data_IF_304108967917
#
_entry.id   IF_304108967917
#
_cell.length_a   1.000
_cell.length_b   1.000
_cell.length_c   1.000
_cell.angle_alpha   90.00
_cell.angle_beta   90.00
_cell.angle_gamma   90.00
#
_symmetry.space_group_name_H-M   'P 1'
#
loop_
_entity.id
_entity.type
_entity.pdbx_description
1 polymer ?
#
# COMPACT_ATOMS: atom_id res chain seq x y z
N UNK A 1 2.51 -0.21 7.79
CA UNK A 1 2.34 -0.99 6.49
C UNK A 1 3.09 -0.89 5.11
N UNK A 2 3.90 -1.76 4.39
CA UNK A 2 4.48 -1.48 3.43
C UNK A 2 3.90 -1.59 2.39
N UNK A 3 3.64 -1.12 0.80
CA UNK A 3 3.21 -1.28 -0.47
C UNK A 3 4.58 -0.99 -1.24
N UNK A 4 4.28 -2.15 -1.90
CA UNK A 4 5.58 -2.59 -2.92
C UNK A 4 5.35 -1.62 -4.22
N UNK A 5 5.60 -0.97 -4.97
CA UNK A 5 5.11 -0.42 -6.25
C UNK A 5 6.40 -0.26 -7.30
N UNK A 6 6.18 -0.95 -8.72
CA UNK A 6 6.85 -0.45 -9.69
C UNK A 6 6.52 0.21 -10.40
N UNK A 7 5.63 -0.49 -11.68
CA UNK A 7 5.10 0.92 -13.11
C UNK A 7 3.65 0.23 -12.18
N UNK A 8 3.10 -0.17 -11.76
CA UNK A 8 1.45 -0.61 -11.42
C UNK A 8 0.71 0.60 -12.62
N UNK A 9 -0.30 0.71 -13.28
CA UNK A 9 -1.44 1.63 -13.25
C UNK A 9 -2.15 2.29 -11.96
N UNK A 10 -2.87 3.63 -12.46
CA UNK A 10 -3.71 4.12 -11.52
C UNK A 10 -4.52 3.60 -10.73
N UNK A 11 -5.07 2.33 -11.54
CA UNK A 11 -6.06 1.45 -11.00
C UNK A 11 -5.75 0.44 -10.09
N UNK A 12 -5.02 -0.12 -10.41
CA UNK A 12 -3.99 -1.36 -9.54
C UNK A 12 -3.61 -0.17 -8.22
N UNK A 13 -2.70 0.77 -8.03
CA UNK A 13 -2.74 1.41 -7.40
C UNK A 13 -3.96 1.95 -6.21
N UNK A 14 -4.69 2.93 -7.23
CA UNK A 14 -5.85 3.26 -6.53
C UNK A 14 -7.24 2.04 -5.77
N UNK A 15 -7.07 0.57 -6.38
CA UNK A 15 -7.87 -0.04 -5.72
C UNK A 15 -6.86 -1.30 -4.38
N UNK A 16 -5.65 -0.87 -3.99
CA UNK A 16 -4.98 -1.14 -3.11
C UNK A 16 -4.61 -0.14 -1.91
N UNK A 17 -4.77 0.95 -2.44
CA UNK A 17 -5.19 1.84 -2.05
C UNK A 17 -6.23 2.31 -0.93
N UNK A 18 -7.40 2.39 -1.73
CA UNK A 18 -8.36 2.25 -1.23
C UNK A 18 -9.35 1.10 -0.45
N UNK A 19 -8.45 -0.16 -0.82
CA UNK A 19 -8.70 -1.19 0.56
C UNK A 19 -7.75 -1.03 1.68
N UNK A 20 -6.53 -0.41 1.74
CA UNK A 20 -5.62 0.34 3.06
C UNK A 20 -6.58 0.58 3.69
N UNK A 21 -7.06 2.14 2.88
CA UNK A 21 -7.76 3.45 3.59
C UNK A 21 -9.39 2.48 4.77
N UNK A 22 -9.70 1.37 3.55
CA UNK A 22 -10.78 0.82 4.33
C UNK A 22 -10.59 0.14 6.07
N UNK A 23 -9.20 -0.51 5.33
CA UNK A 23 -8.84 -1.07 6.55
C UNK A 23 -8.82 -0.53 8.34
N UNK A 24 -7.86 0.82 7.54
CA UNK A 24 -7.92 2.03 8.63
C UNK A 24 -9.12 2.36 9.10
N UNK A 25 -10.02 2.30 7.95
CA UNK A 25 -11.31 3.11 8.45
C UNK A 25 -12.19 2.20 9.72
N UNK A 26 -11.54 0.74 8.79
CA UNK A 26 -12.53 -0.31 10.28
C UNK A 26 -11.79 -0.17 11.56
N UNK A 27 -10.45 -0.08 11.55
CA UNK A 27 -10.08 0.04 13.14
C UNK A 27 -10.14 1.40 13.58
N UNK A 28 -10.11 2.23 12.87
CA UNK A 28 -10.88 3.39 13.87
C UNK A 28 -12.31 3.78 14.30
N UNK A 29 -13.30 2.64 13.42
CA UNK A 29 -14.58 2.70 13.81
C UNK A 29 -14.50 1.75 14.92
N UNK A 30 -13.79 0.92 15.23
CA UNK A 30 -13.73 -0.27 17.04
C UNK A 30 -13.90 0.90 17.85
N UNK A 31 -15.23 0.40 18.85
CA UNK A 31 -15.43 1.24 19.75
C UNK A 31 -15.15 0.63 20.92
N UNK A 32 -15.54 -1.04 21.17
CA UNK A 32 -14.99 -2.05 21.89
C UNK A 32 -13.75 -2.27 21.26
N UNK A 33 -12.77 -1.78 21.81
CA UNK A 33 -11.15 -2.18 21.99
C UNK A 33 -10.12 -1.81 22.23
N UNK A 34 -9.22 -2.46 23.34
CA UNK A 34 -8.08 -1.47 23.98
C UNK A 34 -7.27 -0.47 23.11
N UNK A 35 -7.10 -1.22 21.74
CA UNK A 35 -5.84 -0.67 20.71
C UNK A 35 -6.00 0.07 20.04
N UNK A 36 -7.61 -0.05 19.36
CA UNK A 36 -8.35 0.58 18.15
C UNK A 36 -9.59 1.98 18.41
N UNK A 37 -9.50 2.57 18.27
CA UNK A 37 -10.80 3.49 18.19
C UNK A 37 -10.17 4.84 17.40
N UNK A 38 -10.72 6.05 17.65
CA UNK A 38 -10.82 6.69 16.78
C UNK A 38 -9.10 7.64 16.41
N UNK A 39 -8.73 7.27 16.91
CA UNK A 39 -7.36 7.66 16.93
C UNK A 39 -5.95 6.53 16.09
N UNK A 40 -7.06 5.47 15.74
CA UNK A 40 -6.35 4.32 15.42
C UNK A 40 -5.44 4.79 14.15
N UNK A 41 -5.37 5.27 13.04
CA UNK A 41 -4.61 6.34 12.12
C UNK A 41 -2.95 6.79 12.98
N UNK A 42 -2.78 6.95 13.95
CA UNK A 42 -2.00 7.44 14.37
C UNK A 42 -1.16 6.33 15.13
N UNK A 43 -1.26 5.03 15.05
CA UNK A 43 -0.64 3.94 14.79
C UNK A 43 -0.54 3.30 14.06
N UNK A 44 -0.69 3.95 12.38
CA UNK A 44 -0.27 3.07 11.46
C UNK A 44 0.09 4.42 10.29
N UNK A 45 1.12 3.76 10.28
CA UNK A 45 2.14 4.41 8.98
C UNK A 45 1.85 3.45 7.67
N UNK A 46 1.59 4.22 6.53
CA UNK A 46 1.46 3.45 5.17
C UNK A 46 2.90 3.99 3.73
N UNK A 47 3.93 2.82 4.50
CA UNK A 47 5.29 3.11 3.85
C UNK A 47 4.83 2.48 2.18
N UNK A 48 5.01 3.58 1.49
CA UNK A 48 4.83 3.27 -0.37
C UNK A 48 6.19 3.33 -1.25
N UNK A 49 6.81 1.99 -1.10
CA UNK A 49 8.53 1.92 -1.75
C UNK A 49 7.86 1.67 -3.19
N UNK A 50 8.27 2.83 -4.22
CA UNK A 50 8.64 2.72 -5.71
C UNK A 50 9.78 2.06 -6.29
N UNK A 51 9.96 1.36 -6.51
CA UNK A 51 11.01 0.99 -7.40
C UNK A 51 11.80 1.41 -8.72
N UNK A 52 12.60 2.82 -8.87
CA UNK A 52 12.35 3.23 -9.44
C UNK A 52 12.22 4.55 -10.66
N UNK A 53 12.65 5.39 -10.74
CA UNK A 53 12.14 6.52 -10.70
C UNK A 53 11.62 7.17 -12.00
N UNK A 54 12.24 6.29 -12.98
CA UNK A 54 11.68 6.27 -14.52
C UNK A 54 11.20 5.61 -14.79
N UNK A 55 10.43 4.43 -14.03
CA UNK A 55 9.70 3.09 -13.77
C UNK A 55 8.32 3.31 -13.54
N UNK A 56 8.08 4.29 -12.68
CA UNK A 56 6.98 4.89 -12.17
C UNK A 56 5.48 5.17 -13.35
N UNK A 57 4.65 4.63 -13.21
CA UNK A 57 3.31 5.36 -14.15
C UNK A 57 3.31 6.32 -13.96
N UNK A 58 3.27 7.57 -15.34
CA UNK A 58 2.96 9.03 -14.84
C UNK A 58 1.39 9.20 -14.39
N UNK A 59 0.43 8.05 -14.13
CA UNK A 59 -0.75 8.47 -13.59
C UNK A 59 -0.88 7.85 -12.16
N UNK A 60 -0.22 7.27 -12.26
CA UNK A 60 -0.41 6.56 -11.22
C UNK A 60 0.78 8.08 -9.81
N UNK A 61 1.76 8.10 -10.59
CA UNK A 61 2.29 9.65 -9.70
C UNK A 61 1.41 10.42 -9.61
N UNK A 62 0.41 10.84 -10.88
CA UNK A 62 -0.37 11.76 -10.54
C UNK A 62 -1.48 11.44 -9.26
N UNK A 63 -1.79 10.13 -9.30
CA UNK A 63 -3.02 9.87 -8.00
C UNK A 63 -1.50 10.06 -6.75
N UNK A 64 -0.75 9.97 -6.28
CA UNK A 64 0.08 10.32 -5.88
C UNK A 64 0.32 11.78 -5.36
N UNK A 65 0.61 12.54 -6.22
CA UNK A 65 0.61 14.06 -6.07
C UNK A 65 -1.00 14.53 -5.45
N UNK A 66 -1.93 14.02 -5.70
CA UNK A 66 -3.35 14.14 -5.32
C UNK A 66 -3.55 13.74 -4.11
N UNK A 67 -2.86 12.51 -3.58
CA UNK A 67 -2.94 12.23 -2.22
C UNK A 67 -1.84 13.24 -1.39
N UNK A 68 -1.09 14.38 -1.94
CA UNK A 68 0.14 15.05 -1.10
C UNK A 68 1.11 14.41 -0.79
N UNK A 69 1.45 13.54 -1.22
CA UNK A 69 2.36 12.68 -1.07
C UNK A 69 3.45 12.67 -2.01
N UNK A 70 3.41 13.19 -2.94
CA UNK A 70 4.54 13.56 -3.98
C UNK A 70 4.22 14.93 -4.92
N UNK A 71 5.65 15.69 -5.17
CA UNK A 71 5.39 16.58 -6.05
C UNK A 71 6.40 16.86 -7.17
N UNK A 72 5.55 16.67 -8.31
CA UNK A 72 6.45 16.88 -9.64
C UNK A 72 7.62 18.04 -9.27
N UNK A 73 8.97 17.87 -10.28
CA UNK A 73 10.01 19.04 -10.61
C UNK A 73 10.82 18.99 -9.42
N UNK A 74 10.41 18.42 -8.35
CA UNK A 74 11.25 18.53 -6.61
C UNK A 74 12.23 17.92 -7.18
N UNK A 75 12.27 16.40 -7.58
CA UNK A 75 12.73 15.04 -7.76
C UNK A 75 14.60 15.59 -8.42
N UNK A 76 15.40 15.37 -8.02
CA UNK A 76 16.70 15.88 -8.58
C UNK A 76 17.44 14.51 -8.63
N UNK A 77 18.24 14.16 -9.88
CA UNK A 77 19.30 13.20 -9.90
C UNK A 77 20.39 13.44 -8.99
N UNK A 78 21.23 14.35 -9.01
CA UNK A 78 22.43 14.58 -8.16
C UNK A 78 22.20 16.21 -7.18
N UNK A 79 22.64 16.21 -5.89
CA UNK A 79 22.64 17.25 -4.79
C UNK A 79 24.01 17.35 -4.62
N UNK A 80 24.66 18.38 -4.76
CA UNK A 80 26.30 18.44 -4.66
C UNK A 80 26.91 17.67 -5.20
N UNK A 81 27.04 17.54 -6.50
CA UNK A 81 27.60 16.39 -7.37
C UNK A 81 27.55 14.71 -6.84
N UNK A 82 26.92 14.27 -5.57
CA UNK A 82 26.42 13.45 -5.57
C UNK A 82 24.94 12.57 -6.17
N UNK A 83 25.38 11.42 -6.46
CA UNK A 83 23.86 10.40 -6.69
C UNK A 83 22.71 10.33 -5.54
N UNK A 84 21.54 10.70 -5.62
CA UNK A 84 20.74 10.85 -5.17
C UNK A 84 20.22 9.34 -5.41
N UNK A 85 19.76 8.28 -4.39
CA UNK A 85 19.41 7.37 -4.02
C UNK A 85 17.69 7.23 -3.76
N UNK A 86 17.17 8.07 -3.20
CA UNK A 86 15.91 7.96 -3.21
C UNK A 86 15.53 8.90 -2.92
N UNK A 87 14.38 9.66 -3.10
CA UNK A 87 13.14 10.51 -2.71
C UNK A 87 13.02 10.88 -1.78
N UNK A 88 12.22 11.16 -0.64
CA UNK A 88 11.53 10.67 0.78
C UNK A 88 10.16 11.58 0.62
N UNK A 89 8.95 11.80 0.71
CA UNK A 89 8.18 12.65 1.03
C UNK A 89 7.37 11.45 2.23
N UNK A 90 6.51 12.79 2.81
CA UNK A 90 5.88 12.45 3.98
C UNK A 90 4.22 13.35 3.68
N UNK A 91 2.96 12.79 4.08
CA UNK A 91 2.10 13.63 4.34
C UNK A 91 0.84 12.95 4.99
N UNK A 92 0.64 13.24 5.51
CA UNK A 92 -1.09 12.92 6.42
C UNK A 92 -1.82 13.21 5.45
N UNK A 93 -2.71 12.53 4.83
CA UNK A 93 -3.97 12.55 3.76
C UNK A 93 -5.35 12.52 4.58
N UNK A 94 -5.78 13.01 3.74
CA UNK A 94 -7.65 13.29 3.72
C UNK A 94 -8.00 12.95 2.76
N UNK A 95 -7.51 12.87 1.54
CA UNK A 95 -8.25 12.58 0.35
C UNK A 95 -7.60 11.07 0.23
N UNK A 96 -9.26 11.05 -0.21
CA UNK A 96 -9.46 9.32 -0.59
C UNK A 96 -9.90 8.99 -2.12
N UNK A 97 -9.66 7.73 -2.65
CA UNK A 97 -9.60 7.57 -4.01
C UNK A 97 -10.32 5.99 -4.30
N UNK A 98 -11.04 6.27 -5.61
CA UNK A 98 -11.72 5.55 -5.60
C UNK A 98 -11.84 4.53 -7.52
N UNK A 99 -11.75 3.92 -7.79
CA UNK A 99 -11.64 3.62 -9.39
C UNK A 99 -12.84 3.48 -9.88
N UNK A 100 -13.31 4.48 -10.71
CA UNK A 100 -15.25 4.68 -11.13
C UNK A 100 -15.41 4.74 -12.88
N UNK A 101 -15.55 3.68 -13.07
CA UNK A 101 -15.54 3.53 -14.88
C UNK A 101 -13.96 3.55 -15.25
N UNK A 102 -13.66 4.16 -15.96
CA UNK A 102 -12.27 4.61 -17.13
C UNK A 102 -11.13 5.95 -16.07
N UNK A 103 -12.09 6.07 -14.88
CA UNK A 103 -10.90 6.56 -14.00
C UNK A 103 -10.58 6.44 -12.84
N UNK A 104 -9.59 7.36 -12.33
CA UNK A 104 -9.25 7.57 -10.60
C UNK A 104 -9.81 8.75 -10.48
N UNK A 105 -11.06 8.61 -9.42
CA UNK A 105 -11.96 9.88 -8.78
C UNK A 105 -11.30 9.93 -7.22
N UNK A 106 -10.67 11.27 -6.87
CA UNK A 106 -10.18 11.59 -5.85
C UNK A 106 -11.39 12.26 -5.18
N UNK A 107 -11.55 12.24 -3.87
CA UNK A 107 -12.45 12.67 -3.30
C UNK A 107 -11.95 12.88 -1.66
N UNK A 108 -12.52 14.17 -0.96
CA UNK A 108 -12.40 14.54 0.10
C UNK A 108 -12.81 13.23 1.21
N UNK A 109 -12.18 12.93 2.01
CA UNK A 109 -12.49 12.01 3.31
C UNK A 109 -12.51 12.77 4.51
N UNK A 110 -13.55 13.57 5.15
CA UNK A 110 -13.28 14.23 6.38
C UNK A 110 -13.53 12.96 7.49
N UNK A 111 -12.67 13.44 7.93
CA UNK A 111 -12.92 12.84 9.81
C UNK A 111 -11.82 10.96 9.71
N UNK A 112 -10.87 11.13 8.89
CA UNK A 112 -10.05 9.63 8.76
C UNK A 112 -8.90 9.75 8.34
N UNK A 113 -7.49 10.60 8.78
CA UNK A 113 -6.67 10.71 7.85
C UNK A 113 -5.72 9.65 7.70
N UNK A 114 -4.66 9.64 7.05
CA UNK A 114 -3.63 8.31 7.01
C UNK A 114 -2.64 9.18 6.67
N UNK A 115 -1.70 8.58 7.23
CA UNK A 115 -0.21 8.87 7.37
C UNK A 115 0.63 8.24 6.15
N UNK A 116 0.99 9.13 5.19
CA UNK A 116 1.77 8.12 4.43
C UNK A 116 3.12 8.35 4.31
N UNK A 117 4.25 7.52 3.95
CA UNK A 117 5.57 7.61 3.67
C UNK A 117 5.37 7.55 2.62
N UNK A 118 6.18 7.79 1.35
CA UNK A 118 6.61 8.02 -0.12
C UNK A 118 8.11 7.57 -0.28
N UNK A 119 8.40 6.74 -0.60
CA UNK A 119 10.12 6.46 -1.33
C UNK A 119 9.95 6.02 -2.41
N UNK A 120 10.81 7.16 -3.25
CA UNK A 120 10.78 6.83 -4.72
C UNK A 120 12.56 6.70 -4.65
N UNK A 121 12.59 5.64 -5.44
CA UNK A 121 13.74 5.36 -5.60
C UNK A 121 14.51 5.44 -7.15
N UNK A 122 15.90 5.87 -6.98
CA UNK A 122 16.20 6.50 -8.11
C UNK A 122 16.51 5.22 -9.08
N UNK A 123 16.97 4.34 -8.76
CA UNK A 123 17.30 2.96 -9.49
C UNK A 123 16.18 1.78 -9.14
N UNK A 124 15.95 1.27 -10.41
CA UNK A 124 15.11 0.11 -10.22
C UNK A 124 16.11 -1.20 -9.66
N UNK A 125 15.95 -2.11 -8.87
CA UNK A 125 16.60 -2.74 -8.29
C UNK A 125 15.64 -3.83 -7.08
N UNK A 126 14.28 -4.66 -8.53
CA UNK A 126 13.82 -5.27 -7.76
C UNK A 126 13.39 -5.13 -6.59
N UNK A 127 11.94 -6.24 -6.05
CA UNK A 127 11.29 -6.14 -5.07
C UNK A 127 12.28 -6.82 -3.66
N UNK A 128 13.69 -7.04 -3.78
CA UNK A 128 14.26 -7.56 -2.65
C UNK A 128 14.43 -6.57 -2.29
N UNK A 129 15.26 -5.96 -3.05
CA UNK A 129 15.84 -4.36 -2.61
C UNK A 129 15.00 -3.34 -2.13
N UNK A 130 13.79 -3.11 -2.41
CA UNK A 130 12.54 -2.45 -1.58
C UNK A 130 12.16 -3.36 -0.38
N UNK A 131 11.88 -4.71 0.07
CA UNK A 131 12.29 -4.73 1.23
C UNK A 131 13.03 -4.51 2.12
N UNK A 132 14.09 -4.21 1.41
CA UNK A 132 15.50 -3.93 2.47
C UNK A 132 15.34 -2.19 2.83
N UNK A 133 14.95 -2.03 1.98
CA UNK A 133 14.27 -0.45 1.89
C UNK A 133 13.52 0.02 3.19
N UNK A 134 12.66 -1.05 3.50
CA UNK A 134 12.18 -1.36 4.21
C UNK A 134 12.05 -1.73 5.40
N UNK A 135 12.75 -2.84 5.45
CA UNK A 135 13.11 -2.99 6.99
C UNK A 135 14.60 -2.72 7.82
N UNK A 136 15.24 -2.03 7.02
CA UNK A 136 16.75 -1.85 7.58
C UNK A 136 16.80 -0.23 7.05
N UNK A 137 16.08 0.17 6.14
CA UNK A 137 16.16 1.80 6.74
C UNK A 137 14.78 2.29 7.37
N UNK A 138 13.64 2.11 6.89
CA UNK A 138 12.05 2.73 7.39
C UNK A 138 12.11 2.26 8.71
N UNK A 139 11.99 0.97 8.57
CA UNK A 139 11.67 -0.07 9.97
C UNK A 139 12.49 0.13 11.09
N UNK A 140 13.42 1.07 11.19
CA UNK A 140 14.77 1.33 11.96
C UNK A 140 14.17 2.53 12.56
N UNK A 141 14.33 3.32 12.24
CA UNK A 141 13.23 4.44 12.42
C UNK A 141 11.69 4.61 12.98
N UNK A 142 10.94 4.18 12.03
CA UNK A 142 9.29 3.72 12.46
C UNK A 142 9.40 2.62 14.01
N UNK A 143 10.58 2.08 14.06
CA UNK A 143 10.36 1.09 15.26
C UNK A 143 8.94 0.09 15.11
N UNK A 144 8.21 -0.47 14.16
CA UNK A 144 6.79 -0.92 14.13
C UNK A 144 6.78 -2.28 14.74
N UNK A 145 5.51 -2.58 16.11
CA UNK A 145 5.15 -3.95 16.38
C UNK A 145 5.10 -4.44 15.12
N UNK A 146 4.32 -4.77 14.17
CA UNK A 146 3.77 -5.63 13.30
C UNK A 146 4.32 -4.62 11.99
N UNK A 147 4.79 -5.37 10.90
CA UNK A 147 4.60 -5.02 9.45
C UNK A 147 4.14 -6.06 8.70
N UNK A 148 3.31 -5.44 7.87
CA UNK A 148 2.31 -5.66 7.17
C UNK A 148 3.12 -5.44 5.72
N UNK A 149 2.82 -6.58 4.80
CA UNK A 149 3.23 -6.21 3.24
C UNK A 149 2.26 -6.48 2.55
N UNK A 150 2.79 -5.44 1.40
CA UNK A 150 1.70 -5.74 0.20
C UNK A 150 2.36 -5.28 -1.25
N UNK A 151 1.43 -5.47 -2.05
CA UNK A 151 2.33 -5.19 -3.49
C UNK A 151 0.89 -4.81 -3.76
N UNK A 152 1.48 -3.44 -4.64
CA UNK A 152 0.45 -2.72 -5.22
C UNK A 152 -0.58 -3.73 -6.52
N UNK A 153 -1.75 -3.60 -6.68
CA UNK A 153 -2.47 -4.06 -7.45
C UNK A 153 -2.92 -5.04 -6.42
N UNK A 154 -3.14 -6.00 -5.45
CA UNK A 154 -3.46 -6.48 -4.53
C UNK A 154 -4.47 -5.83 -3.82
N UNK A 155 -5.78 -5.99 -3.91
CA UNK A 155 -6.58 -5.41 -3.10
C UNK A 155 -6.64 -6.27 -1.79
N UNK A 156 -6.47 -5.80 -0.73
CA UNK A 156 -6.72 -6.33 0.71
C UNK A 156 -8.05 -6.21 0.77
N UNK A 157 -8.68 -7.14 1.47
CA UNK A 157 -10.17 -7.10 1.62
C UNK A 157 -10.42 -6.35 3.21
N UNK A 158 -11.75 -5.94 3.01
CA UNK A 158 -12.16 -4.64 4.06
C UNK A 158 -11.97 -4.78 5.47
N UNK A 159 -11.42 -5.66 6.14
CA UNK A 159 -11.29 -6.07 7.52
C UNK A 159 -9.66 -7.20 7.31
N UNK A 160 -9.14 -7.45 6.33
CA UNK A 160 -8.33 -8.59 5.99
C UNK A 160 -7.07 -8.11 6.66
N UNK A 161 -6.20 -6.71 7.10
CA UNK A 161 -5.21 -6.13 7.79
C UNK A 161 -5.33 -6.13 9.29
N UNK A 162 -6.79 -5.85 9.30
CA UNK A 162 -7.09 -6.12 10.83
C UNK A 162 -6.76 -7.57 11.27
N UNK A 163 -7.70 -8.45 10.60
CA UNK A 163 -7.14 -9.99 10.93
C UNK A 163 -6.19 -10.30 11.06
N UNK A 164 -4.83 -9.62 10.09
CA UNK A 164 -3.53 -10.35 9.77
C UNK A 164 -3.27 -9.86 11.59
N UNK A 165 -3.37 -8.36 11.91
CA UNK A 165 -3.16 -7.92 13.39
C UNK A 165 -3.23 -8.64 14.10
N UNK A 166 -4.77 -8.64 14.37
CA UNK A 166 -5.33 -9.96 15.69
C UNK A 166 -4.74 -11.25 15.87
N UNK A 167 -4.37 -12.03 14.59
CA UNK A 167 -3.18 -13.04 15.14
C UNK A 167 -1.86 -13.09 16.08
N UNK A 168 -1.41 -11.30 15.47
CA UNK A 168 -0.51 -11.23 16.65
C UNK A 168 -0.92 -11.02 17.51
N UNK A 169 -1.60 -10.32 18.47
CA UNK A 169 -2.07 -9.84 19.30
C UNK A 169 -3.23 -10.86 20.60
N UNK A 170 -3.57 -11.90 19.15
CA UNK A 170 -3.83 -12.88 20.16
C UNK A 170 -2.76 -14.43 20.55
N UNK A 171 -2.00 -14.38 19.85
CA UNK A 171 -0.94 -15.01 19.41
C UNK A 171 0.82 -14.06 20.03
N UNK A 172 1.55 -14.30 21.30
CA UNK A 172 2.36 -13.36 21.33
C UNK A 172 3.59 -14.00 21.00
N UNK A 173 3.65 -15.34 20.40
CA UNK A 173 4.69 -16.41 19.90
C UNK A 173 4.30 -16.36 18.42
N UNK A 174 3.33 -15.39 17.56
CA UNK A 174 3.37 -15.81 15.98
C UNK A 174 4.46 -14.48 15.46
N UNK A 175 5.22 -15.55 14.99
CA UNK A 175 6.46 -15.03 13.96
C UNK A 175 5.93 -14.73 12.94
N UNK A 176 4.55 -15.31 12.54
CA UNK A 176 4.11 -14.40 11.05
C UNK A 176 2.99 -14.88 10.67
N UNK A 177 1.70 -14.09 9.89
CA UNK A 177 0.92 -14.62 9.82
C UNK A 177 0.64 -14.00 8.31
N UNK A 178 -0.45 -15.47 7.25
CA UNK A 178 -0.48 -14.96 5.67
C UNK A 178 -2.17 -14.75 5.76
N UNK A 179 -2.07 -13.82 4.38
CA UNK A 179 -3.67 -13.86 4.41
C UNK A 179 -3.94 -14.42 2.74
N UNK A 180 -4.80 -15.52 2.04
CA UNK A 180 -5.13 -15.96 1.09
C UNK A 180 -4.95 -14.88 0.07
N UNK A 181 -4.40 -14.77 -1.32
CA UNK A 181 -4.74 -14.12 -2.04
C UNK A 181 -6.11 -14.98 -3.47
N UNK A 182 -7.01 -14.17 -3.30
CA UNK A 182 -7.71 -14.55 -4.53
C UNK A 182 -8.33 -13.40 -5.93
N UNK A 183 -8.39 -14.71 -6.94
CA UNK A 183 -9.12 -13.22 -8.20
C UNK A 183 -10.67 -12.91 -8.16
N UNK A 184 -10.95 -11.57 -8.57
CA UNK A 184 -11.98 -11.04 -8.31
C UNK A 184 -12.80 -11.76 -9.42
N UNK A 185 -13.33 -12.57 -8.87
CA UNK A 185 -14.48 -13.45 -10.34
C UNK A 185 -15.82 -13.38 -10.56
N UNK A 186 -16.09 -12.40 -10.01
CA UNK A 186 -17.94 -11.58 -10.50
C UNK A 186 -18.34 -12.66 -10.33
N UNK A 187 -18.56 -13.54 -9.29
CA UNK A 187 -19.32 -14.54 -8.93
C UNK A 187 -19.31 -15.55 -10.07
N UNK A 188 -18.41 -15.87 -10.40
CA UNK A 188 -17.75 -16.57 -11.62
C UNK A 188 -17.54 -16.82 -13.03
N UNK A 189 -18.29 -15.91 -13.41
CA UNK A 189 -18.56 -14.96 -14.80
C UNK A 189 -17.15 -14.82 -15.46
N UNK A 190 -16.26 -14.41 -14.90
CA UNK A 190 -14.67 -13.93 -15.49
C UNK A 190 -14.10 -15.28 -15.23
N UNK A 191 -14.37 -16.35 -14.94
CA UNK A 191 -13.52 -18.16 -15.23
C UNK A 191 -13.87 -18.17 -16.72
N UNK A 192 -15.21 -17.53 -17.46
CA UNK A 192 -14.96 -18.35 -18.85
C UNK A 192 -13.47 -17.42 -19.61
N UNK A 193 -13.10 -15.97 -18.99
CA UNK A 193 -11.87 -16.05 -19.45
C UNK A 193 -10.46 -16.52 -19.32
N UNK A 194 -9.77 -17.13 -20.47
CA UNK A 194 -8.83 -17.78 -20.01
C UNK A 194 -7.39 -17.45 -19.07
N UNK A 195 -7.70 -16.30 -18.98
CA UNK A 195 -6.24 -15.46 -18.16
C UNK A 195 -6.73 -15.16 -16.74
N UNK A 196 -7.85 -15.51 -16.77
CA UNK A 196 -8.27 -14.70 -15.17
C UNK A 196 -8.75 -16.47 -14.61
N UNK A 197 -9.31 -17.42 -15.11
CA UNK A 197 -8.82 -18.57 -15.37
C UNK A 197 -7.69 -19.65 -14.65
N UNK A 198 -6.38 -19.17 -15.55
CA UNK A 198 -5.34 -19.48 -15.02
C UNK A 198 -4.74 -18.61 -14.15
N UNK A 199 -4.69 -17.60 -14.07
CA UNK A 199 -4.10 -16.56 -12.50
C UNK A 199 -5.28 -17.22 -11.27
N UNK A 200 -6.29 -17.37 -11.76
CA UNK A 200 -7.09 -17.68 -10.63
C UNK A 200 -6.55 -19.48 -10.16
N UNK A 201 -5.99 -20.57 -11.26
CA UNK A 201 -5.84 -21.52 -10.97
C UNK A 201 -4.31 -21.57 -10.00
N UNK A 202 -2.82 -20.24 -10.82
CA UNK A 202 -1.90 -20.62 -10.29
C UNK A 202 -2.21 -19.85 -8.72
N UNK A 203 -3.04 -18.89 -8.23
CA UNK A 203 -2.90 -18.54 -7.41
C UNK A 203 -3.44 -19.44 -6.26
N UNK A 204 -4.68 -20.51 -6.56
CA UNK A 204 -4.48 -21.76 -5.70
C UNK A 204 -4.02 -22.70 -5.44
N UNK A 205 -2.46 -22.45 -6.28
CA UNK A 205 -1.80 -23.94 -6.73
C UNK A 205 -0.78 -23.40 -5.73
N UNK A 206 -0.34 -21.70 -5.74
CA UNK A 206 0.41 -20.83 -4.98
C UNK A 206 0.27 -20.74 -3.02
N UNK A 207 -0.90 -21.36 -3.01
CA UNK A 207 -0.94 -20.99 -1.33
C UNK A 207 -1.15 -22.03 -0.69
#
# INVERSE_FOLDING_TARGET
LKLTMYNEDEFLFARTMAGVFKNIEYMCSRTSSKTWGKEAWKKIVVCIVSDGRAKINPRTRAVLAGLGVYQDGIAKQQVNGKDVTAHIYEYTTQIGMEAKGTQVILKPRPGMPVQLLFCLKEKNQKKINSHRWFFQAFGRVLDPNICVLLDAGTKPGGRSIYQLWRAFDLEPMCGGACGEIKVMLSHGKKLFNPLVAGQNFEYKLEN
#
